data_IF_272363523443
#
_entry.id   IF_272363523443
#
_cell.length_a   1.000
_cell.length_b   1.000
_cell.length_c   1.000
_cell.angle_alpha   90.00
_cell.angle_beta   90.00
_cell.angle_gamma   90.00
#
_symmetry.space_group_name_H-M   'P 1'
#
loop_
_entity.id
_entity.type
_entity.pdbx_description
1 polymer ?
#
# COMPACT_ATOMS: atom_id res chain seq x y z
N UNK A 1 -67.84 -9.65 -21.15
CA UNK A 1 -67.02 -9.71 -22.25
C UNK A 1 -66.38 -10.54 -22.37
N UNK A 2 -65.99 -12.04 -22.56
CA UNK A 2 -66.96 -13.47 -22.79
C UNK A 2 -67.44 -12.74 -24.59
N UNK A 3 -67.18 -13.38 -25.39
CA UNK A 3 -66.63 -14.81 -25.64
C UNK A 3 -65.72 -14.44 -27.53
N UNK A 4 -65.42 -15.46 -27.91
CA UNK A 4 -65.40 -16.86 -28.05
C UNK A 4 -64.20 -17.23 -29.07
N UNK A 5 -63.60 -18.01 -30.22
CA UNK A 5 -64.18 -19.08 -30.78
C UNK A 5 -63.53 -20.56 -30.47
N UNK A 6 -63.96 -21.68 -30.50
CA UNK A 6 -62.70 -22.83 -31.23
C UNK A 6 -63.26 -23.54 -32.40
N UNK A 7 -62.45 -24.30 -33.03
CA UNK A 7 -62.11 -25.77 -33.27
C UNK A 7 -60.91 -26.31 -33.84
N UNK A 8 -60.68 -27.20 -33.87
CA UNK A 8 -60.46 -28.58 -33.27
C UNK A 8 -59.55 -29.38 -33.79
N UNK A 9 -59.23 -30.52 -33.03
CA UNK A 9 -58.04 -31.43 -33.53
C UNK A 9 -58.23 -32.36 -32.60
N UNK A 10 -58.47 -33.44 -32.61
CA UNK A 10 -58.26 -34.52 -31.59
C UNK A 10 -57.16 -35.67 -31.82
N UNK A 11 -56.88 -36.72 -30.66
CA UNK A 11 -55.60 -37.67 -31.15
C UNK A 11 -55.12 -38.00 -29.61
N UNK A 12 -56.35 -38.93 -28.15
CA UNK A 12 -56.41 -39.74 -28.27
C UNK A 12 -55.32 -40.77 -27.25
N UNK A 13 -55.70 -40.72 -25.93
CA UNK A 13 -54.60 -42.04 -25.28
C UNK A 13 -55.09 -41.67 -24.10
N UNK A 14 -55.43 -42.55 -23.58
CA UNK A 14 -55.99 -42.86 -21.88
C UNK A 14 -55.25 -43.25 -21.39
N UNK A 15 -54.75 -43.47 -19.71
CA UNK A 15 -56.18 -43.63 -18.59
C UNK A 15 -55.38 -43.71 -17.29
N UNK A 16 -55.69 -43.35 -16.36
CA UNK A 16 -55.86 -43.14 -14.62
C UNK A 16 -54.59 -44.34 -14.39
N UNK A 17 -53.84 -44.04 -13.34
CA UNK A 17 -54.18 -43.78 -12.40
C UNK A 17 -53.15 -43.07 -11.39
N UNK A 18 -53.23 -42.59 -9.75
CA UNK A 18 -52.98 -42.13 -8.54
C UNK A 18 -52.48 -43.42 -7.78
N UNK A 19 -51.47 -43.02 -6.84
CA UNK A 19 -51.56 -42.26 -5.92
C UNK A 19 -50.13 -41.79 -5.12
N UNK A 20 -50.54 -40.75 -4.12
CA UNK A 20 -49.75 -40.53 -3.03
C UNK A 20 -47.89 -40.23 -3.37
N UNK A 21 -47.57 -38.73 -2.88
CA UNK A 21 -46.98 -37.89 -1.45
C UNK A 21 -45.74 -39.00 -1.24
N UNK A 22 -44.26 -38.65 -1.27
CA UNK A 22 -43.00 -38.08 -0.72
C UNK A 22 -42.41 -37.32 -0.91
N UNK A 23 -41.72 -36.88 -0.36
CA UNK A 23 -40.86 -35.96 -0.65
C UNK A 23 -39.33 -35.58 -1.01
N UNK A 24 -39.41 -34.60 -2.15
CA UNK A 24 -37.99 -34.29 -2.68
C UNK A 24 -38.04 -32.45 -3.27
N UNK A 25 -37.18 -31.70 -1.68
CA UNK A 25 -37.25 -30.25 -2.07
C UNK A 25 -35.40 -30.25 -3.01
N UNK A 26 -35.67 -30.27 -4.04
CA UNK A 26 -34.18 -29.72 -4.51
C UNK A 26 -34.64 -28.62 -5.25
N UNK A 27 -34.48 -27.32 -4.21
CA UNK A 27 -33.83 -26.18 -4.77
C UNK A 27 -32.79 -25.75 -5.77
N UNK A 28 -33.36 -25.45 -6.90
CA UNK A 28 -32.02 -25.00 -8.04
C UNK A 28 -30.93 -24.31 -7.41
N UNK A 29 -29.47 -24.51 -7.60
CA UNK A 29 -28.58 -23.93 -7.72
C UNK A 29 -28.52 -23.21 -9.02
N UNK A 30 -28.51 -21.82 -8.78
CA UNK A 30 -28.94 -20.79 -9.60
C UNK A 30 -28.09 -19.74 -8.88
N UNK A 31 -26.80 -19.18 -9.94
CA UNK A 31 -25.67 -18.42 -10.04
C UNK A 31 -26.01 -17.68 -9.37
N UNK A 32 -25.26 -16.81 -7.78
CA UNK A 32 -25.09 -15.57 -7.22
C UNK A 32 -23.87 -15.60 -6.53
N UNK A 33 -22.90 -15.82 -6.47
CA UNK A 33 -22.02 -15.52 -6.49
C UNK A 33 -20.46 -15.65 -7.66
N UNK A 34 -20.66 -13.87 -8.22
CA UNK A 34 -19.61 -13.39 -9.11
C UNK A 34 -20.55 -11.93 -9.13
N UNK A 35 -19.40 -10.75 -9.08
CA UNK A 35 -19.62 -9.41 -9.13
C UNK A 35 -19.76 -8.34 -8.19
N UNK A 36 -19.64 -8.79 -6.64
CA UNK A 36 -19.32 -7.84 -5.19
C UNK A 36 -18.41 -7.19 -5.44
N UNK A 37 -17.18 -7.44 -5.58
CA UNK A 37 -15.91 -6.70 -5.63
C UNK A 37 -16.13 -5.65 -6.41
N UNK A 38 -15.93 -5.88 -7.58
CA UNK A 38 -15.99 -4.95 -8.79
C UNK A 38 -17.26 -3.93 -8.70
N UNK A 39 -18.27 -4.50 -8.66
CA UNK A 39 -19.44 -3.31 -7.92
C UNK A 39 -19.30 -2.44 -6.52
N UNK A 40 -18.77 -3.00 -5.56
CA UNK A 40 -18.19 -1.77 -4.23
C UNK A 40 -17.11 -1.03 -4.51
N UNK A 41 -16.09 -1.83 -5.53
CA UNK A 41 -15.27 -0.60 -5.88
C UNK A 41 -15.51 0.44 -7.20
N UNK A 42 -16.38 0.09 -7.93
CA UNK A 42 -17.42 0.76 -8.67
C UNK A 42 -18.08 2.03 -8.09
N UNK A 43 -18.89 1.68 -6.71
CA UNK A 43 -19.66 2.49 -5.75
C UNK A 43 -18.78 3.45 -5.13
N UNK A 44 -17.50 2.85 -4.85
CA UNK A 44 -16.26 3.72 -3.95
C UNK A 44 -15.70 4.88 -4.73
N UNK A 45 -15.36 4.54 -6.11
CA UNK A 45 -15.04 5.52 -7.10
C UNK A 45 -15.91 6.22 -7.36
N UNK A 46 -17.35 5.84 -7.91
CA UNK A 46 -18.58 7.46 -7.24
C UNK A 46 -18.11 7.83 -6.36
N UNK A 47 -18.34 7.51 -5.48
CA UNK A 47 -18.12 8.44 -3.83
C UNK A 47 -17.00 9.35 -4.14
N UNK A 48 -15.45 8.66 -4.63
CA UNK A 48 -14.57 9.26 -4.82
C UNK A 48 -15.10 10.58 -5.82
N UNK A 49 -15.61 10.45 -6.77
CA UNK A 49 -15.87 11.59 -8.18
C UNK A 49 -16.95 12.55 -7.42
N UNK A 50 -17.83 12.01 -6.73
CA UNK A 50 -18.61 13.27 -5.70
C UNK A 50 -17.89 14.48 -5.03
N UNK A 51 -17.37 13.32 -3.59
CA UNK A 51 -16.38 14.12 -3.24
C UNK A 51 -16.00 15.06 -3.60
N UNK A 52 -14.97 14.97 -5.05
CA UNK A 52 -13.87 15.97 -5.64
C UNK A 52 -14.92 16.80 -6.45
N UNK A 53 -16.29 16.48 -6.46
CA UNK A 53 -17.18 17.21 -7.27
C UNK A 53 -17.84 18.50 -5.37
N UNK A 54 -18.11 18.12 -5.00
CA UNK A 54 -18.85 18.97 -3.64
C UNK A 54 -17.26 19.00 -2.87
N UNK A 55 -16.18 18.93 -3.11
CA UNK A 55 -14.74 19.92 -2.45
C UNK A 55 -14.91 21.09 -3.93
N UNK A 56 -14.80 20.92 -4.88
CA UNK A 56 -14.37 22.00 -5.52
C UNK A 56 -15.64 23.16 -5.89
N UNK A 57 -17.35 22.41 -5.64
CA UNK A 57 -18.21 23.64 -5.62
C UNK A 57 -17.65 24.14 -3.73
N UNK A 58 -17.59 23.71 -2.67
CA UNK A 58 -17.21 23.98 -1.50
C UNK A 58 -16.28 25.34 -1.73
N UNK A 59 -14.90 25.20 -2.85
CA UNK A 59 -14.02 25.78 -2.44
C UNK A 59 -14.33 27.07 -3.38
N UNK A 60 -14.98 26.60 -4.87
CA UNK A 60 -15.51 27.70 -5.41
C UNK A 60 -16.88 29.08 -4.68
N UNK A 61 -17.45 28.47 -3.23
CA UNK A 61 -18.00 28.80 -2.89
C UNK A 61 -17.47 30.18 -1.74
N UNK A 62 -16.89 29.09 -1.07
CA UNK A 62 -15.44 30.17 -0.20
C UNK A 62 -14.93 31.33 -1.10
N UNK A 63 -14.56 31.43 -2.08
CA UNK A 63 -14.14 32.06 -2.68
C UNK A 63 -15.47 33.22 -3.26
N UNK A 64 -16.50 32.60 -3.76
CA UNK A 64 -17.42 33.74 -3.82
C UNK A 64 -17.83 34.65 -2.62
N UNK A 65 -17.71 33.73 -1.76
CA UNK A 65 -18.10 34.34 0.13
C UNK A 65 -17.26 35.73 0.51
N UNK A 66 -15.89 35.21 0.15
CA UNK A 66 -15.02 36.12 0.32
C UNK A 66 -14.73 37.51 -0.99
N UNK A 67 -15.04 37.43 -1.95
CA UNK A 67 -15.50 38.54 -3.58
C UNK A 67 -16.39 39.02 -3.57
N UNK A 68 -17.73 38.18 -2.78
CA UNK A 68 -18.92 39.50 -2.47
C UNK A 68 -18.83 40.77 -1.39
N UNK A 69 -19.37 41.82 -1.97
CA UNK A 69 -19.69 42.90 -0.63
C UNK A 69 -20.93 42.86 -0.38
N UNK A 70 -22.10 42.60 -1.33
CA UNK A 70 -23.52 41.94 -1.56
C UNK A 70 -23.70 41.12 -0.31
N UNK A 71 -24.56 41.60 1.11
CA UNK A 71 -24.80 40.97 2.30
C UNK A 71 -26.01 39.70 1.81
N UNK A 72 -27.03 39.97 0.30
CA UNK A 72 -28.15 38.60 0.40
C UNK A 72 -27.31 37.64 -0.54
N UNK A 73 -26.52 38.39 -0.99
CA UNK A 73 -25.40 37.32 -1.78
C UNK A 73 -24.53 36.36 -0.85
N UNK A 74 -23.73 37.07 0.04
CA UNK A 74 -22.92 36.62 1.14
C UNK A 74 -23.74 35.41 2.32
N UNK A 75 -24.83 35.64 2.34
CA UNK A 75 -26.13 34.69 3.36
C UNK A 75 -26.40 33.88 2.29
N UNK A 76 -26.82 33.87 0.85
CA UNK A 76 -27.01 32.68 0.23
C UNK A 76 -26.26 31.92 -0.16
N UNK A 77 -24.79 32.16 -0.33
CA UNK A 77 -23.43 31.69 -0.58
C UNK A 77 -23.01 30.88 1.32
N UNK A 78 -23.50 31.64 2.14
CA UNK A 78 -23.43 30.75 3.73
C UNK A 78 -24.51 29.43 3.66
N UNK A 79 -25.79 29.56 3.08
CA UNK A 79 -26.29 28.50 2.84
C UNK A 79 -25.76 27.39 2.59
N UNK A 80 -25.74 27.85 0.87
CA UNK A 80 -25.05 26.69 0.50
C UNK A 80 -23.93 26.09 0.45
N UNK A 81 -22.74 27.11 1.27
CA UNK A 81 -21.68 26.35 1.87
C UNK A 81 -22.06 25.29 3.12
N UNK A 82 -22.68 25.33 4.05
CA UNK A 82 -24.03 24.63 5.03
C UNK A 82 -24.34 23.40 4.14
N UNK A 83 -25.08 23.38 3.33
CA UNK A 83 -25.87 22.11 2.07
C UNK A 83 -24.35 21.44 2.01
N UNK A 84 -23.15 22.41 1.27
CA UNK A 84 -21.76 21.18 0.34
C UNK A 84 -21.11 20.92 1.69
N UNK A 85 -21.39 21.32 2.91
CA UNK A 85 -20.30 20.42 4.05
C UNK A 85 -21.16 19.51 4.65
N UNK A 86 -22.68 19.66 4.90
CA UNK A 86 -23.34 18.50 5.09
C UNK A 86 -23.43 17.47 4.34
N UNK A 87 -23.42 17.44 2.98
CA UNK A 87 -23.36 16.73 1.53
C UNK A 87 -21.52 16.00 1.25
N UNK A 88 -20.61 16.58 1.75
CA UNK A 88 -19.36 15.73 2.25
C UNK A 88 -19.08 15.22 3.61
N UNK A 89 -20.19 15.77 4.52
CA UNK A 89 -20.09 14.77 5.37
C UNK A 89 -20.48 13.70 4.86
N UNK A 90 -21.79 13.42 4.87
CA UNK A 90 -22.71 12.27 4.44
C UNK A 90 -21.75 11.42 3.19
N UNK A 91 -21.09 12.08 2.14
CA UNK A 91 -20.23 11.06 0.91
C UNK A 91 -19.09 10.37 1.77
N UNK A 92 -18.46 10.73 2.77
CA UNK A 92 -17.58 9.96 3.60
C UNK A 92 -18.15 8.93 4.99
N UNK A 93 -19.18 9.89 5.12
CA UNK A 93 -19.75 8.11 6.35
C UNK A 93 -20.22 7.04 5.13
N UNK A 94 -20.65 7.67 4.07
CA UNK A 94 -20.52 6.36 3.38
C UNK A 94 -19.69 5.49 2.56
N UNK A 95 -18.81 6.56 2.85
CA UNK A 95 -17.27 6.16 1.93
C UNK A 95 -16.40 4.88 2.99
N UNK A 96 -16.67 5.21 4.66
CA UNK A 96 -16.42 4.72 5.88
C UNK A 96 -16.71 4.02 6.11
N UNK A 97 -18.06 3.80 5.86
CA UNK A 97 -19.42 2.18 5.88
C UNK A 97 -18.73 1.08 4.87
N UNK A 98 -18.36 2.21 3.73
CA UNK A 98 -17.75 1.24 2.37
C UNK A 98 -16.93 0.33 2.51
N UNK A 99 -15.83 1.11 3.70
CA UNK A 99 -14.51 0.72 4.19
C UNK A 99 -15.03 -0.42 5.32
N UNK A 100 -15.47 -0.11 6.10
CA UNK A 100 -15.89 -1.70 7.00
C UNK A 100 -16.59 -2.63 6.79
N UNK A 101 -17.24 -2.35 5.48
CA UNK A 101 -18.32 -3.24 4.96
C UNK A 101 -17.54 -4.35 4.06
N UNK A 102 -15.84 -4.82 4.13
CA UNK A 102 -15.27 -6.08 3.43
C UNK A 102 -15.35 -7.37 3.67
N UNK A 103 -15.69 -7.43 5.41
CA UNK A 103 -15.34 -8.77 6.11
C UNK A 103 -16.63 -9.25 6.63
N UNK A 104 -17.74 -9.89 5.48
CA UNK A 104 -18.93 -10.82 6.67
C UNK A 104 -18.61 -12.35 5.80
N UNK A 105 -17.60 -13.00 6.75
CA UNK A 105 -17.90 -14.37 6.35
C UNK A 105 -17.12 -15.31 7.44
N UNK A 106 -17.06 -14.88 9.06
CA UNK A 106 -16.46 -15.43 10.60
C UNK A 106 -17.61 -16.52 10.75
N UNK A 107 -17.11 -17.63 10.97
CA UNK A 107 -17.66 -18.23 11.84
C UNK A 107 -18.50 -17.96 13.10
N UNK A 108 -19.35 -18.17 13.98
CA UNK A 108 -19.80 -18.03 15.12
C UNK A 108 -19.24 -18.95 16.05
N UNK A 109 -18.16 -18.37 16.65
CA UNK A 109 -16.93 -19.72 17.89
C UNK A 109 -15.82 -18.91 18.55
N UNK A 110 -15.34 -17.66 17.76
CA UNK A 110 -13.79 -17.44 18.47
C UNK A 110 -13.86 -16.15 18.61
N UNK A 111 -12.87 -15.91 19.58
CA UNK A 111 -12.51 -14.64 20.77
C UNK A 111 -12.71 -13.57 19.61
N UNK A 112 -12.39 -12.34 20.10
CA UNK A 112 -12.50 -10.83 20.09
C UNK A 112 -10.99 -10.65 18.89
N UNK A 113 -11.37 -10.60 18.37
CA UNK A 113 -10.16 -10.49 17.23
C UNK A 113 -10.16 -8.97 16.47
N UNK A 114 -9.10 -7.94 17.18
CA UNK A 114 -8.98 -6.41 17.26
C UNK A 114 -8.77 -6.48 16.29
N UNK A 115 -9.17 -5.57 15.55
CA UNK A 115 -8.34 -5.17 13.79
C UNK A 115 -7.39 -5.11 13.57
N UNK A 116 -6.56 -4.39 12.68
CA UNK A 116 -5.42 -4.09 12.34
C UNK A 116 -6.29 -3.01 11.18
N UNK A 117 -5.03 -1.54 11.39
CA UNK A 117 -5.26 -0.43 10.57
C UNK A 117 -4.80 -0.69 8.90
N UNK A 118 -5.34 -1.18 7.98
CA UNK A 118 -4.36 -0.78 6.57
C UNK A 118 -5.00 0.54 5.89
N UNK A 119 -4.29 0.99 5.07
CA UNK A 119 -3.91 2.18 4.53
C UNK A 119 -4.40 2.14 2.63
N UNK A 120 -5.23 2.94 2.95
CA UNK A 120 -5.57 3.03 1.67
C UNK A 120 -4.68 3.25 0.26
N UNK A 121 -4.21 2.91 -0.87
CA UNK A 121 -3.52 3.57 -1.81
C UNK A 121 -4.01 5.42 -1.94
N UNK A 122 -2.75 6.00 -2.16
CA UNK A 122 -3.12 6.82 -3.19
C UNK A 122 -3.11 7.13 -4.55
N UNK A 123 -4.18 7.20 -5.48
CA UNK A 123 -4.72 7.72 -6.68
C UNK A 123 -4.13 8.21 -7.63
N UNK A 124 -3.67 8.12 -8.69
CA UNK A 124 -3.24 9.04 -9.73
C UNK A 124 -4.21 8.98 -11.01
N UNK A 125 -3.94 10.10 -12.31
CA UNK A 125 -4.78 10.44 -13.51
C UNK A 125 -4.06 9.39 -14.14
N UNK A 126 -4.23 9.37 -15.50
CA UNK A 126 -3.34 9.28 -16.92
C UNK A 126 -2.45 10.09 -16.43
N UNK A 127 -1.37 9.46 -17.57
CA UNK A 127 -0.35 10.75 -17.71
C UNK A 127 0.12 10.56 -18.97
N UNK A 128 0.31 11.74 -20.08
CA UNK A 128 1.64 11.40 -21.20
C UNK A 128 2.55 11.33 -21.20
N UNK A 129 3.35 10.10 -21.41
CA UNK A 129 4.78 9.91 -21.09
C UNK A 129 5.66 9.84 -23.03
N UNK A 130 4.32 9.67 -23.76
CA UNK A 130 4.91 9.26 -25.04
C UNK A 130 5.60 10.64 -25.73
N UNK A 131 4.03 11.71 -25.59
CA UNK A 131 4.62 12.97 -26.17
C UNK A 131 5.86 13.52 -25.90
N UNK A 132 6.46 13.66 -24.06
CA UNK A 132 7.49 14.53 -23.94
C UNK A 132 8.39 13.66 -23.40
N UNK A 133 8.64 12.23 -23.90
CA UNK A 133 9.89 11.55 -24.33
C UNK A 133 10.30 12.02 -25.66
N UNK A 134 9.37 11.61 -26.45
CA UNK A 134 9.65 11.80 -28.09
C UNK A 134 10.15 13.12 -28.28
N UNK A 135 9.43 13.92 -27.85
CA UNK A 135 10.00 15.38 -28.01
C UNK A 135 11.76 15.34 -27.30
N UNK A 136 11.86 14.93 -26.38
CA UNK A 136 13.42 14.89 -25.55
C UNK A 136 13.78 14.45 -26.06
N UNK A 137 13.97 12.95 -26.60
CA UNK A 137 14.72 12.20 -27.66
C UNK A 137 15.48 12.70 -28.67
N UNK A 138 14.73 13.38 -29.53
CA UNK A 138 14.76 14.13 -30.66
C UNK A 138 15.63 15.26 -31.00
N UNK A 139 14.77 16.47 -29.99
CA UNK A 139 16.39 17.40 -29.35
C UNK A 139 16.90 17.39 -29.12
N UNK A 140 17.17 16.53 -27.65
CA UNK A 140 18.71 16.31 -26.81
C UNK A 140 19.24 14.97 -27.89
N UNK A 141 18.89 14.16 -28.28
CA UNK A 141 19.66 13.30 -28.96
C UNK A 141 19.78 12.83 -30.35
N UNK A 142 18.96 13.36 -31.16
CA UNK A 142 18.69 14.25 -32.71
C UNK A 142 18.26 12.20 -32.49
N UNK A 143 17.97 11.82 -32.58
CA UNK A 143 17.15 10.74 -32.87
C UNK A 143 15.38 10.47 -33.13
N UNK A 144 15.24 10.25 -34.16
CA UNK A 144 13.70 9.91 -34.36
C UNK A 144 12.91 9.08 -33.15
N UNK A 145 12.36 10.21 -32.41
CA UNK A 145 11.31 9.86 -31.52
C UNK A 145 10.48 8.79 -31.40
N UNK A 146 9.67 8.53 -32.77
CA UNK A 146 8.79 7.33 -33.50
C UNK A 146 9.34 5.98 -33.54
N UNK A 147 11.03 5.86 -33.18
CA UNK A 147 11.82 4.54 -33.13
C UNK A 147 11.40 3.91 -31.97
N UNK A 148 11.21 4.80 -30.90
CA UNK A 148 10.92 4.17 -29.72
C UNK A 148 9.54 4.04 -29.32
N UNK A 149 8.61 4.13 -29.93
CA UNK A 149 7.33 4.20 -29.80
C UNK A 149 6.93 2.93 -28.88
N UNK A 150 7.51 1.11 -29.01
CA UNK A 150 6.83 0.12 -28.60
C UNK A 150 7.59 0.32 -26.90
N UNK A 151 8.77 0.74 -26.46
CA UNK A 151 8.91 0.73 -25.21
C UNK A 151 8.34 2.25 -24.53
N UNK A 152 7.96 3.05 -25.29
CA UNK A 152 7.11 3.77 -24.69
C UNK A 152 5.24 3.36 -24.33
N UNK A 153 5.39 2.79 -24.92
CA UNK A 153 3.87 2.26 -24.83
C UNK A 153 3.88 1.06 -24.08
N UNK A 154 4.99 0.39 -23.75
CA UNK A 154 5.07 -0.81 -22.44
C UNK A 154 5.02 0.44 -21.23
N UNK A 155 5.94 1.08 -21.16
CA UNK A 155 5.68 2.20 -20.27
C UNK A 155 4.43 2.70 -19.33
N UNK A 156 3.91 3.36 -20.76
CA UNK A 156 2.42 3.86 -20.38
C UNK A 156 1.34 2.56 -19.85
N UNK A 157 1.44 1.55 -20.43
CA UNK A 157 0.80 0.16 -20.13
C UNK A 157 1.30 -0.16 -18.67
N UNK A 158 2.12 0.00 -18.48
CA UNK A 158 2.79 -0.51 -17.61
C UNK A 158 2.35 0.61 -16.50
N UNK A 159 2.47 1.75 -16.33
CA UNK A 159 2.25 3.07 -15.42
C UNK A 159 0.84 2.62 -15.37
N UNK A 160 -0.30 2.65 -16.34
CA UNK A 160 -1.90 2.33 -16.38
C UNK A 160 -2.48 1.29 -15.60
N UNK A 161 -1.49 0.01 -15.36
CA UNK A 161 -1.53 -0.85 -14.27
C UNK A 161 -1.49 -0.51 -13.06
N UNK A 162 -0.51 0.49 -12.63
CA UNK A 162 0.21 0.78 -11.16
C UNK A 162 -1.33 2.13 -10.73
N UNK A 163 -2.41 2.05 -11.40
CA UNK A 163 -3.39 3.23 -10.82
C UNK A 163 -4.30 1.88 -9.86
N UNK A 164 -4.25 0.31 -10.54
CA UNK A 164 -5.41 -0.36 -9.97
C UNK A 164 -4.42 -1.52 -9.88
N UNK A 165 -3.66 -1.49 -9.04
CA UNK A 165 -2.64 -3.07 -8.69
C UNK A 165 -3.83 -3.82 -8.13
N UNK A 166 -3.53 -5.41 -8.08
CA UNK A 166 -3.77 -6.23 -7.22
C UNK A 166 -3.74 -6.20 -5.63
N UNK A 167 -4.06 -6.91 -5.09
CA UNK A 167 -4.23 -6.73 -3.16
C UNK A 167 -3.42 -7.81 -3.09
N UNK A 168 -2.21 -8.28 -3.46
CA UNK A 168 -1.26 -9.78 -3.24
C UNK A 168 0.01 -8.85 -4.02
N UNK A 169 0.81 -9.88 -3.50
CA UNK A 169 2.54 -9.89 -4.31
C UNK A 169 2.30 -9.83 -5.89
N UNK A 170 1.22 -9.79 -6.62
CA UNK A 170 1.50 -9.45 -8.14
C UNK A 170 1.05 -7.41 -7.94
N UNK A 171 0.76 -7.47 -7.46
CA UNK A 171 0.02 -5.99 -7.11
C UNK A 171 1.72 -5.54 -6.69
N UNK A 172 2.81 -6.15 -5.59
CA UNK A 172 3.88 -5.12 -5.16
C UNK A 172 4.79 -5.35 -6.68
N UNK A 173 5.02 -6.55 -7.29
CA UNK A 173 5.67 -6.57 -7.83
C UNK A 173 5.09 -5.68 -9.38
N UNK A 174 3.99 -5.39 -9.46
CA UNK A 174 3.71 -4.41 -10.55
C UNK A 174 4.24 -3.11 -10.26
N UNK A 175 4.36 -2.66 -8.74
CA UNK A 175 4.66 -1.26 -8.24
C UNK A 175 5.74 -1.17 -8.35
N UNK A 176 6.85 -2.44 -7.94
CA UNK A 176 8.14 -2.48 -7.93
C UNK A 176 8.82 -2.31 -9.16
N UNK A 177 8.24 -2.64 -10.57
CA UNK A 177 8.71 -2.81 -11.74
C UNK A 177 8.44 -1.40 -12.33
N UNK A 178 7.30 -0.95 -11.77
CA UNK A 178 7.00 0.68 -12.33
C UNK A 178 7.82 1.81 -11.54
N UNK A 179 8.34 1.57 -9.92
CA UNK A 179 9.43 2.18 -9.36
C UNK A 179 10.54 2.17 -10.09
N UNK A 180 10.89 0.62 -10.50
CA UNK A 180 12.29 0.75 -11.28
C UNK A 180 12.55 1.68 -12.42
N UNK A 181 11.80 1.26 -13.19
CA UNK A 181 11.78 2.19 -14.31
C UNK A 181 11.75 3.37 -14.37
N UNK A 182 10.96 4.15 -13.29
CA UNK A 182 10.86 5.46 -12.81
C UNK A 182 12.72 5.87 -12.73
N UNK A 183 13.07 4.65 -11.89
CA UNK A 183 14.49 4.45 -11.64
C UNK A 183 15.74 4.78 -12.71
N UNK A 184 15.27 4.10 -13.87
CA UNK A 184 16.11 4.21 -14.77
C UNK A 184 15.61 5.46 -15.71
N UNK A 185 14.77 5.82 -16.16
CA UNK A 185 14.75 7.12 -16.30
C UNK A 185 15.11 8.41 -15.66
N UNK A 186 15.36 8.55 -14.51
CA UNK A 186 15.52 9.45 -14.04
C UNK A 186 17.15 9.52 -14.47
N UNK A 187 17.89 8.50 -14.19
CA UNK A 187 19.02 8.52 -14.76
C UNK A 187 19.70 8.67 -16.37
N UNK A 188 18.75 8.73 -17.37
CA UNK A 188 18.84 8.87 -18.84
C UNK A 188 17.99 10.02 -19.13
N UNK A 189 16.97 10.88 -18.47
CA UNK A 189 16.13 11.48 -19.21
C UNK A 189 16.05 13.19 -17.70
N UNK A 190 16.57 12.97 -16.81
CA UNK A 190 16.12 14.12 -15.77
C UNK A 190 17.34 14.56 -15.04
N UNK A 191 17.52 15.64 -15.23
CA UNK A 191 18.51 16.47 -15.17
C UNK A 191 18.47 17.92 -14.61
N UNK A 192 19.24 18.85 -13.89
CA UNK A 192 18.83 19.73 -13.29
C UNK A 192 18.72 21.02 -14.27
N UNK A 193 19.03 20.99 -15.66
CA UNK A 193 18.98 21.49 -17.09
C UNK A 193 18.16 21.24 -18.04
N UNK A 194 17.77 19.51 -17.88
CA UNK A 194 16.60 18.90 -18.71
C UNK A 194 15.69 18.28 -17.89
N UNK A 195 14.80 18.22 -18.08
CA UNK A 195 13.79 17.48 -17.43
C UNK A 195 12.23 17.53 -18.39
N UNK A 196 11.62 16.62 -19.22
CA UNK A 196 10.55 16.24 -19.86
C UNK A 196 9.18 16.84 -19.14
N UNK A 197 8.27 17.95 -19.91
CA UNK A 197 7.58 18.53 -19.36
C UNK A 197 6.90 17.94 -18.08
N UNK A 198 6.58 17.05 -18.01
CA UNK A 198 5.75 16.12 -17.43
C UNK A 198 4.79 16.72 -15.96
N UNK A 199 4.01 16.33 -15.20
CA UNK A 199 2.84 17.37 -14.43
C UNK A 199 2.19 15.76 -13.47
N UNK A 200 3.35 15.45 -12.52
CA UNK A 200 2.70 14.24 -12.08
C UNK A 200 1.26 14.22 -10.64
N UNK A 201 0.25 14.14 -10.85
CA UNK A 201 -0.97 13.80 -9.93
C UNK A 201 -1.19 12.90 -9.48
N UNK A 202 -1.34 13.37 -8.20
CA UNK A 202 -1.39 12.41 -7.31
C UNK A 202 -2.57 12.81 -5.85
N UNK A 203 -3.52 11.94 -5.40
CA UNK A 203 -4.38 12.04 -4.53
C UNK A 203 -3.97 11.56 -3.15
N UNK A 204 -3.44 12.47 -1.90
CA UNK A 204 -3.75 12.30 -0.74
C UNK A 204 -4.12 10.71 -0.19
N UNK A 205 -3.77 9.57 0.68
CA UNK A 205 -4.58 8.26 1.11
C UNK A 205 -5.22 8.61 2.05
N UNK A 206 -4.92 9.53 2.88
CA UNK A 206 -5.60 10.18 4.37
C UNK A 206 -6.92 10.99 3.88
N UNK A 207 -6.30 11.85 3.28
CA UNK A 207 -7.49 13.69 3.35
C UNK A 207 -8.13 13.47 1.57
N UNK A 208 -7.53 12.32 0.61
CA UNK A 208 -8.21 12.88 -0.68
C UNK A 208 -7.72 14.14 -1.46
N UNK A 209 -6.57 14.94 -0.59
CA UNK A 209 -6.83 16.38 -1.15
C UNK A 209 -5.54 15.91 -2.35
N UNK A 210 -5.57 16.44 -3.74
CA UNK A 210 -4.69 16.30 -4.61
C UNK A 210 -3.45 17.20 -5.01
N UNK A 211 -2.16 17.07 -4.78
CA UNK A 211 -0.89 16.98 -5.05
C UNK A 211 -0.77 17.30 -6.45
N UNK A 212 0.15 18.28 -7.32
CA UNK A 212 0.87 18.25 -8.30
C UNK A 212 1.94 18.70 -8.47
N UNK A 213 3.27 17.89 -8.83
CA UNK A 213 4.48 18.06 -9.25
C UNK A 213 5.15 17.89 -10.16
N UNK A 214 5.82 18.97 -10.61
CA UNK A 214 7.54 18.21 -11.85
C UNK A 214 7.82 17.34 -11.79
N UNK A 215 8.31 17.44 -10.83
CA UNK A 215 9.55 16.59 -10.03
C UNK A 215 9.38 15.00 -10.10
N UNK A 216 10.61 14.52 -10.80
CA UNK A 216 9.86 12.38 -11.02
C UNK A 216 10.14 12.15 -9.07
N UNK A 217 10.59 12.62 -8.86
CA UNK A 217 10.88 12.37 -7.10
C UNK A 217 9.10 12.29 -6.41
N UNK A 218 8.20 13.04 -6.92
CA UNK A 218 6.93 13.21 -6.31
C UNK A 218 6.05 11.58 -6.54
N UNK A 219 6.66 11.17 -7.96
CA UNK A 219 5.89 10.09 -8.82
C UNK A 219 6.40 8.97 -8.22
N UNK A 220 7.77 8.82 -7.94
CA UNK A 220 8.78 7.94 -7.43
C UNK A 220 8.37 7.50 -5.88
N UNK A 221 7.87 8.68 -5.22
CA UNK A 221 8.03 8.72 -3.69
C UNK A 221 6.31 8.33 -3.19
N UNK A 222 5.45 8.76 -4.31
CA UNK A 222 3.65 8.09 -4.29
C UNK A 222 3.94 7.14 -4.93
N UNK A 223 4.47 6.45 -5.56
CA UNK A 223 4.61 5.13 -5.95
C UNK A 223 5.06 4.16 -4.57
N UNK A 224 6.19 4.47 -4.12
CA UNK A 224 6.68 4.05 -2.84
C UNK A 224 5.47 3.85 -1.85
N UNK A 225 5.05 4.92 -1.71
CA UNK A 225 3.97 5.14 0.03
C UNK A 225 2.78 3.62 -0.86
N UNK A 226 2.66 4.09 -1.78
CA UNK A 226 1.38 3.14 -1.92
C UNK A 226 2.26 1.13 -2.62
N UNK A 227 3.35 0.89 -2.29
CA UNK A 227 3.95 -0.35 -2.47
C UNK A 227 4.02 -0.53 -0.07
N UNK A 228 3.84 0.54 0.26
CA UNK A 228 4.28 0.33 1.65
C UNK A 228 2.47 0.44 2.26
N UNK A 229 1.51 1.20 1.29
CA UNK A 229 0.64 0.74 1.80
C UNK A 229 -0.27 -0.41 1.57
N UNK A 230 0.30 -1.46 0.42
CA UNK A 230 -0.15 -2.02 0.03
C UNK A 230 0.26 -3.25 1.00
N UNK A 231 1.59 -3.27 0.91
CA UNK A 231 2.40 -4.44 2.74
C UNK A 231 1.17 -4.47 3.80
N UNK A 232 0.38 -3.04 4.14
CA UNK A 232 -0.36 -3.30 5.41
C UNK A 232 -1.70 -3.64 4.61
N UNK A 233 -1.98 -3.70 3.49
CA UNK A 233 -3.40 -4.53 3.51
C UNK A 233 -3.28 -6.09 2.99
N UNK A 234 -1.85 -6.51 3.12
CA UNK A 234 -1.94 -7.65 2.88
C UNK A 234 -1.58 -8.42 4.42
N UNK A 235 -1.16 -7.64 5.07
CA UNK A 235 -0.83 -8.15 6.65
C UNK A 235 -2.02 -8.19 7.50
N UNK A 236 -2.84 -6.86 6.97
CA UNK A 236 -4.30 -7.21 7.95
C UNK A 236 -5.21 -8.12 7.12
N UNK A 237 -4.63 -8.92 6.31
CA UNK A 237 -5.09 -10.11 5.76
C UNK A 237 -5.12 -11.47 6.18
N UNK A 238 -4.08 -11.44 6.92
CA UNK A 238 -3.31 -13.01 6.59
C UNK A 238 -4.34 -13.86 7.92
N UNK A 239 -4.28 -14.68 7.80
CA UNK A 239 -5.07 -15.62 9.34
C UNK A 239 -4.11 -16.30 10.13
N UNK A 240 -4.25 -14.93 11.10
CA UNK A 240 -3.18 -15.30 12.76
C UNK A 240 -3.62 -16.22 13.01
N UNK A 241 -5.07 -17.22 12.81
CA UNK A 241 -5.04 -17.73 13.67
C UNK A 241 -3.70 -19.37 13.85
N UNK A 242 -2.69 -18.94 12.81
CA UNK A 242 -1.59 -20.25 12.51
C UNK A 242 -0.49 -19.10 12.64
N UNK A 243 1.16 -19.53 12.79
CA UNK A 243 2.09 -19.34 12.64
C UNK A 243 2.84 -18.51 11.87
N UNK A 244 1.92 -19.27 10.71
CA UNK A 244 2.85 -19.13 9.64
C UNK A 244 1.86 -17.46 9.17
N UNK A 245 0.68 -17.40 8.88
CA UNK A 245 0.16 -16.08 9.01
C UNK A 245 0.37 -14.87 10.25
N UNK A 246 0.69 -15.40 11.08
CA UNK A 246 1.47 -14.23 12.09
C UNK A 246 2.69 -14.36 11.64
N UNK A 247 3.30 -14.63 11.19
CA UNK A 247 4.77 -14.50 10.67
C UNK A 247 4.62 -13.48 9.45
N UNK A 248 3.29 -13.77 8.59
CA UNK A 248 3.55 -13.11 6.97
C UNK A 248 3.22 -11.53 7.43
N UNK A 249 2.19 -11.75 8.52
CA UNK A 249 1.82 -10.44 8.95
C UNK A 249 2.94 -9.24 9.64
N UNK A 250 3.52 -10.16 9.90
CA UNK A 250 4.36 -8.99 11.30
C UNK A 250 5.39 -8.61 10.18
N UNK A 251 6.38 -9.41 9.07
CA UNK A 251 6.79 -8.93 7.46
C UNK A 251 6.02 -7.97 7.14
N UNK A 252 4.87 -7.99 6.47
CA UNK A 252 4.27 -7.57 5.68
C UNK A 252 4.62 -6.21 6.21
N UNK A 253 4.14 -5.93 7.86
CA UNK A 253 4.06 -4.26 8.74
C UNK A 253 5.38 -4.06 8.94
N UNK A 254 6.26 -4.83 8.91
CA UNK A 254 7.75 -4.65 9.05
C UNK A 254 8.74 -3.90 7.24
N UNK A 255 7.89 -4.45 6.43
CA UNK A 255 7.96 -4.02 4.93
C UNK A 255 7.45 -2.79 4.61
N UNK A 256 5.97 -2.21 5.53
CA UNK A 256 5.88 -1.19 5.17
C UNK A 256 6.15 -0.07 5.91
N UNK A 257 6.27 -0.30 7.33
CA UNK A 257 6.94 0.67 7.88
C UNK A 257 8.64 0.91 7.04
N UNK A 258 9.38 0.18 7.27
CA UNK A 258 10.10 0.09 6.52
C UNK A 258 10.52 1.48 4.94
N UNK A 259 9.27 1.04 4.11
CA UNK A 259 8.63 1.42 3.08
C UNK A 259 8.66 3.32 3.78
N UNK A 260 7.68 3.57 4.01
CA UNK A 260 7.44 4.74 4.83
C UNK A 260 8.92 5.52 5.39
N UNK A 261 9.78 4.80 6.53
CA UNK A 261 11.05 5.47 6.91
C UNK A 261 12.21 5.49 5.78
N UNK A 262 11.57 4.79 4.64
CA UNK A 262 12.81 5.29 3.69
C UNK A 262 11.95 6.30 3.01
N UNK A 263 10.80 6.26 2.77
CA UNK A 263 10.14 7.44 2.21
C UNK A 263 10.49 9.01 2.80
N UNK A 264 10.13 8.90 4.57
CA UNK A 264 10.58 10.37 5.01
C UNK A 264 12.36 10.76 5.07
N UNK A 265 13.44 9.85 4.97
CA UNK A 265 14.52 10.05 5.09
C UNK A 265 14.88 10.77 3.79
N UNK A 266 13.98 10.48 1.89
CA UNK A 266 14.63 11.22 1.25
C UNK A 266 13.64 11.81 0.77
N UNK A 267 12.73 12.52 1.31
CA UNK A 267 11.47 13.35 1.23
C UNK A 267 11.54 14.59 1.89
N UNK A 268 12.35 15.79 1.55
CA UNK A 268 12.31 16.83 2.31
C UNK A 268 11.64 17.99 2.40
N UNK A 269 10.45 17.78 1.30
CA UNK A 269 9.50 18.39 1.02
C UNK A 269 8.31 17.88 0.42
N UNK A 270 7.20 17.64 1.63
CA UNK A 270 6.08 16.70 1.60
C UNK A 270 5.33 17.44 0.33
N UNK A 271 5.02 16.84 -0.34
CA UNK A 271 3.83 17.33 -1.66
C UNK A 271 2.45 17.06 -0.97
N UNK A 272 2.41 16.47 -0.09
CA UNK A 272 0.72 16.08 0.51
C UNK A 272 0.41 15.66 1.97
N UNK A 273 -0.23 15.72 2.85
CA UNK A 273 -0.15 15.52 4.13
C UNK A 273 -0.31 14.02 4.19
N UNK A 274 -0.43 12.92 3.99
CA UNK A 274 0.42 11.67 4.09
C UNK A 274 2.25 11.64 3.66
N UNK A 275 2.10 12.37 2.75
CA UNK A 275 3.59 12.44 2.84
C UNK A 275 4.26 13.27 3.78
N UNK A 276 3.67 13.69 4.39
CA UNK A 276 4.38 14.53 6.03
C UNK A 276 5.47 13.96 6.54
N UNK A 277 6.80 14.67 7.04
CA UNK A 277 7.25 13.87 8.25
C UNK A 277 6.80 13.41 9.45
N UNK A 278 5.85 14.27 9.86
CA UNK A 278 5.03 13.69 11.11
C UNK A 278 4.22 12.83 10.82
N UNK A 279 3.23 12.44 9.18
CA UNK A 279 2.56 11.69 9.05
C UNK A 279 3.18 10.25 8.71
N UNK A 280 4.63 10.61 7.84
CA UNK A 280 5.55 9.43 7.73
C UNK A 280 6.04 8.47 9.17
N UNK A 281 6.47 9.37 9.85
CA UNK A 281 6.91 8.85 11.09
C UNK A 281 6.05 8.30 12.19
N UNK A 282 4.52 8.85 12.23
CA UNK A 282 3.42 8.09 12.89
C UNK A 282 2.67 6.57 11.87
N UNK A 283 3.17 6.61 11.06
CA UNK A 283 2.47 5.75 9.97
C UNK A 283 3.33 4.51 10.18
N UNK A 284 5.20 4.82 10.20
CA UNK A 284 5.64 3.81 10.51
C UNK A 284 5.62 3.18 12.04
N UNK A 285 5.44 3.97 13.04
CA UNK A 285 5.17 3.89 14.46
C UNK A 285 3.91 2.63 14.49
N UNK A 286 2.78 2.68 13.53
CA UNK A 286 2.02 2.00 13.23
C UNK A 286 2.03 1.23 13.04
N UNK A 287 3.07 0.80 11.92
CA UNK A 287 3.42 -0.21 11.35
C UNK A 287 4.38 -1.23 12.12
N UNK A 288 5.04 -0.28 13.14
CA UNK A 288 5.80 -1.01 14.24
C UNK A 288 4.98 -2.08 15.44
N UNK A 289 3.99 -1.34 15.53
CA UNK A 289 2.91 -1.35 16.88
C UNK A 289 1.96 -2.98 16.33
N UNK A 290 1.96 -2.85 15.11
CA UNK A 290 0.87 -3.89 14.49
C UNK A 290 1.90 -5.04 13.96
N UNK A 291 3.16 -4.88 13.37
CA UNK A 291 4.19 -5.82 13.88
C UNK A 291 4.58 -6.78 15.21
N UNK A 292 4.52 -5.76 16.02
CA UNK A 292 4.56 -6.45 17.47
C UNK A 292 3.50 -7.03 17.64
N UNK A 293 1.97 -6.61 17.65
CA UNK A 293 1.31 -6.97 17.70
C UNK A 293 1.13 -8.65 16.98
N UNK A 294 1.27 -9.09 15.88
CA UNK A 294 1.31 -10.29 15.47
C UNK A 294 2.58 -10.99 15.64
N UNK A 295 3.95 -10.45 16.21
CA UNK A 295 4.61 -11.58 16.98
C UNK A 295 4.01 -11.82 18.50
N UNK A 296 3.41 -10.69 19.02
CA UNK A 296 2.38 -11.26 20.64
C UNK A 296 1.48 -12.53 20.19
N UNK A 297 0.40 -12.28 19.12
CA UNK A 297 -0.43 -13.09 18.58
C UNK A 297 0.82 -14.59 18.56
N UNK A 298 1.35 -14.73 17.67
CA UNK A 298 2.36 -15.61 16.99
C UNK A 298 3.18 -16.36 18.37
N UNK A 299 3.35 -15.64 19.59
CA UNK A 299 3.45 -16.73 20.78
C UNK A 299 2.72 -16.87 21.51
N UNK A 300 1.11 -17.08 21.31
CA UNK A 300 0.10 -17.04 21.93
C UNK A 300 -0.15 -18.57 21.65
N UNK A 301 0.07 -19.13 20.34
CA UNK A 301 -0.19 -19.98 19.56
C UNK A 301 0.80 -21.29 19.71
N UNK A 302 0.31 -22.54 20.13
CA UNK A 302 0.77 -23.92 20.58
C UNK A 302 1.85 -24.15 19.33
N UNK A 303 2.80 -24.08 19.82
CA UNK A 303 4.63 -25.00 19.42
C UNK A 303 4.02 -26.16 18.95
N UNK A 304 4.27 -26.47 17.36
CA UNK A 304 3.47 -27.65 16.63
C UNK A 304 4.43 -29.14 17.37
N UNK A 305 5.05 -29.20 18.00
CA UNK A 305 6.14 -29.85 18.42
C UNK A 305 6.22 -30.24 19.77
N UNK A 306 5.82 -29.80 20.94
CA UNK A 306 5.76 -30.52 22.18
C UNK A 306 4.54 -30.04 23.09
N UNK A 307 3.57 -31.07 23.87
CA UNK A 307 1.92 -30.68 24.51
C UNK A 307 2.57 -30.05 25.61
N UNK A 308 3.40 -29.97 26.23
CA UNK A 308 4.21 -29.84 27.75
C UNK A 308 4.82 -28.98 28.08
N UNK A 309 5.08 -27.81 26.90
CA UNK A 309 5.39 -26.65 26.96
C UNK A 309 4.67 -25.70 26.88
N UNK A 310 3.97 -24.91 28.22
CA UNK A 310 3.19 -23.52 28.21
C UNK A 310 4.31 -23.07 27.56
N UNK A 311 3.46 -21.50 26.91
CA UNK A 311 4.80 -20.65 26.49
C UNK A 311 4.98 -19.97 27.97
N UNK A 312 6.63 -19.04 28.08
CA UNK A 312 6.84 -18.34 28.84
C UNK A 312 5.80 -17.29 29.24
N UNK A 313 5.21 -17.61 30.47
CA UNK A 313 4.34 -16.14 30.67
C UNK A 313 4.72 -15.15 30.71
N UNK A 314 6.07 -15.14 31.41
CA UNK A 314 7.30 -14.12 31.74
C UNK A 314 7.58 -13.18 30.15
N UNK A 315 7.65 -14.39 29.51
CA UNK A 315 8.24 -14.09 28.01
C UNK A 315 6.50 -13.00 27.28
N UNK A 316 5.46 -13.54 27.62
CA UNK A 316 4.04 -12.81 26.90
C UNK A 316 4.06 -11.31 27.60
N UNK A 317 4.42 -11.67 28.87
CA UNK A 317 4.31 -10.37 29.56
C UNK A 317 4.97 -9.48 28.97
N UNK A 318 6.21 -9.95 29.04
CA UNK A 318 7.48 -8.89 28.71
C UNK A 318 6.90 -8.54 26.63
N UNK A 319 6.51 -9.15 25.67
CA UNK A 319 6.11 -9.16 24.66
C UNK A 319 4.58 -8.18 24.68
N UNK A 320 3.62 -8.62 25.26
CA UNK A 320 2.44 -7.33 26.14
C UNK A 320 2.61 -5.99 26.26
N UNK A 321 3.80 -5.91 26.81
CA UNK A 321 4.24 -5.06 27.71
C UNK A 321 5.02 -3.77 26.58
N UNK A 322 5.52 -4.63 25.18
CA UNK A 322 6.10 -3.88 24.38
C UNK A 322 5.13 -3.36 23.27
N UNK A 323 4.12 -4.43 22.69
CA UNK A 323 3.30 -3.94 22.45
C UNK A 323 2.14 -2.83 22.74
N UNK A 324 2.29 -2.46 24.09
CA UNK A 324 1.09 -1.39 24.99
C UNK A 324 2.23 -0.32 24.85
N UNK A 325 3.22 -0.53 24.78
CA UNK A 325 4.64 0.61 24.80
C UNK A 325 4.57 0.90 23.33
N UNK A 326 4.10 0.57 21.98
CA UNK A 326 4.38 1.05 20.98
C UNK A 326 3.20 2.00 20.32
N UNK A 327 1.96 1.02 20.66
CA UNK A 327 0.62 1.57 20.76
C UNK A 327 0.15 3.10 21.32
N UNK A 328 1.29 2.97 22.84
CA UNK A 328 1.24 4.14 23.25
C UNK A 328 2.16 5.24 22.65
N UNK A 329 3.19 4.74 22.26
CA UNK A 329 3.58 6.07 21.66
C UNK A 329 2.83 6.44 19.94
N UNK A 330 2.54 5.20 19.18
CA UNK A 330 0.89 5.66 18.20
C UNK A 330 0.34 6.60 18.63
N UNK A 331 -0.41 6.60 19.41
CA UNK A 331 -1.86 7.34 20.31
C UNK A 331 -0.91 8.41 20.22
N UNK A 332 -0.27 8.56 21.07
CA UNK A 332 0.44 10.48 21.17
C UNK A 332 0.76 10.34 19.90
N UNK A 333 1.25 10.05 18.74
CA UNK A 333 1.29 10.91 17.23
C UNK A 333 0.57 11.34 16.71
N UNK A 334 -0.62 9.99 16.71
CA UNK A 334 -2.21 10.50 16.10
C UNK A 334 -2.47 11.72 16.83
N UNK A 335 -2.40 12.00 18.45
CA UNK A 335 -3.26 13.01 19.11
C UNK A 335 -2.14 14.51 18.83
N UNK A 336 -1.45 14.28 17.84
CA UNK A 336 -0.47 15.85 18.12
C UNK A 336 -1.16 17.03 16.41
N UNK A 337 -1.05 17.44 16.09
CA UNK A 337 -0.89 18.17 15.05
C UNK A 337 0.11 18.05 14.38
N UNK A 338 0.14 18.46 13.05
CA UNK A 338 -1.26 18.65 12.71
C UNK A 338 -1.90 17.16 11.84
N UNK A 339 -1.29 15.78 11.84
CA UNK A 339 -1.64 14.24 11.87
C UNK A 339 -2.97 14.19 13.15
N UNK A 340 -3.78 14.71 13.88
CA UNK A 340 -4.60 14.83 14.22
C UNK A 340 -5.89 15.57 13.60
N UNK A 341 -6.07 16.46 13.00
CA UNK A 341 -6.29 17.44 12.56
C UNK A 341 -7.06 16.66 10.80
N UNK A 342 -6.63 15.97 10.63
CA UNK A 342 -7.39 14.74 9.44
C UNK A 342 -7.27 13.53 9.44
N UNK A 343 -6.91 12.70 10.28
CA UNK A 343 -6.95 11.30 11.49
C UNK A 343 -8.26 10.87 11.65
N UNK A 344 -9.12 9.51 10.67
CA UNK A 344 -9.93 9.34 11.63
C UNK A 344 -9.55 9.11 13.38
N UNK A 345 -10.97 10.02 14.24
CA UNK A 345 -11.00 9.58 15.44
C UNK A 345 -11.17 8.10 15.78
N UNK A 346 -11.42 7.46 15.12
CA UNK A 346 -11.62 5.98 15.39
C UNK A 346 -10.28 5.27 15.41
N UNK A 347 -9.03 5.56 14.71
CA UNK A 347 -7.82 5.17 14.54
C UNK A 347 -6.99 5.79 15.76
N UNK A 348 -7.07 6.44 16.11
CA UNK A 348 -6.60 7.21 17.73
C UNK A 348 -7.42 6.91 18.48
N UNK A 349 -8.47 6.45 18.60
CA UNK A 349 -9.36 5.72 19.74
C UNK A 349 -8.87 4.09 19.95
N UNK A 350 -8.43 3.30 18.44
CA UNK A 350 -8.16 2.13 17.92
C UNK A 350 -6.89 1.65 18.77
N UNK A 351 -5.80 2.79 18.64
CA UNK A 351 -4.28 2.41 19.35
C UNK A 351 -4.28 2.86 20.91
N UNK A 352 -5.12 3.95 21.13
CA UNK A 352 -5.13 3.65 22.81
C UNK A 352 -5.83 2.25 23.43
N UNK A 353 -7.21 2.12 22.74
CA UNK A 353 -7.72 1.12 23.32
C UNK A 353 -6.70 -0.24 23.17
N UNK A 354 -5.74 -0.25 22.38
CA UNK A 354 -4.95 -1.38 21.97
C UNK A 354 -3.99 -1.23 23.39
N UNK A 355 -3.14 -0.05 23.18
CA UNK A 355 -2.38 0.43 24.41
C UNK A 355 -2.81 -0.23 25.80
N UNK A 356 -3.88 0.37 26.35
CA UNK A 356 -4.38 -0.61 27.64
C UNK A 356 -4.83 -2.10 27.83
N UNK A 357 -4.98 -2.33 26.59
CA UNK A 357 -5.27 -3.79 26.31
C UNK A 357 -4.71 -4.65 26.39
N UNK A 358 -2.87 -4.33 25.66
CA UNK A 358 -1.57 -4.86 25.67
C UNK A 358 -1.47 -4.56 27.24
N UNK A 359 -1.68 -3.14 27.92
CA UNK A 359 -0.87 -3.16 28.93
C UNK A 359 -2.03 -4.27 30.33
N UNK A 360 -3.03 -4.19 29.90
CA UNK A 360 -3.83 -5.36 30.89
C UNK A 360 -3.08 -7.20 30.67
N UNK A 361 -3.24 -7.04 29.46
CA UNK A 361 -2.74 -8.82 29.35
C UNK A 361 -0.97 -8.65 29.74
N UNK A 362 -0.16 -7.68 30.01
CA UNK A 362 0.84 -7.61 30.35
C UNK A 362 0.57 -8.28 31.86
N UNK A 363 0.23 -7.20 32.58
CA UNK A 363 -0.25 -7.96 33.93
C UNK A 363 -0.41 -8.96 34.12
N UNK A 364 -1.59 -9.51 33.29
CA UNK A 364 -2.23 -10.60 33.22
C UNK A 364 -1.05 -11.97 33.37
N UNK A 365 -0.29 -11.96 32.07
CA UNK A 365 0.84 -12.94 32.40
C UNK A 365 1.94 -12.86 33.30
N UNK A 366 2.20 -11.31 33.66
CA UNK A 366 3.34 -11.13 34.55
C UNK A 366 2.62 -11.96 36.01
N UNK A 367 1.04 -11.91 36.57
CA UNK A 367 0.29 -12.71 37.57
C UNK A 367 0.24 -13.78 37.15
N UNK A 368 0.19 -14.39 35.84
CA UNK A 368 0.29 -15.96 35.63
C UNK A 368 1.86 -16.52 36.29
N UNK A 369 2.49 -16.16 35.47
CA UNK A 369 3.91 -16.34 35.90
C UNK A 369 4.30 -16.89 37.49
N UNK A 370 3.73 -15.71 38.20
CA UNK A 370 4.68 -15.19 39.81
C UNK A 370 3.18 -16.15 40.73
N UNK A 371 2.58 -16.72 39.60
CA UNK A 371 1.18 -17.99 40.46
C UNK A 371 1.78 -19.08 40.11
N UNK A 372 2.56 -19.63 38.79
CA UNK A 372 3.54 -20.69 38.59
C UNK A 372 4.86 -20.73 38.80
N UNK A 373 4.98 -19.47 39.32
CA UNK A 373 6.54 -19.61 40.78
C UNK A 373 6.34 -20.20 41.73
N UNK A 374 7.40 -21.17 42.45
CA UNK A 374 7.10 -21.43 43.68
C UNK A 374 8.31 -20.47 44.25
N UNK A 375 7.68 -19.87 45.55
CA UNK A 375 8.26 -18.32 46.08
C UNK A 375 9.52 -19.28 46.78
N UNK A 376 10.63 -19.37 45.66
CA UNK A 376 12.39 -18.71 45.97
C UNK A 376 12.34 -17.52 46.38
N UNK A 377 13.15 -17.25 47.09
CA UNK A 377 13.51 -15.66 47.85
C UNK A 377 14.04 -14.73 46.49
N UNK A 378 14.38 -15.30 45.49
CA UNK A 378 15.52 -14.75 44.55
C UNK A 378 14.59 -14.38 43.42
N UNK A 379 13.82 -15.02 42.74
CA UNK A 379 13.20 -14.59 40.87
C UNK A 379 12.46 -13.43 41.72
N UNK A 380 11.73 -12.65 42.53
CA UNK A 380 11.26 -11.31 42.25
C UNK A 380 12.19 -9.83 41.69
N UNK A 381 13.60 -10.08 41.78
CA UNK A 381 14.73 -9.55 41.29
C UNK A 381 14.79 -9.31 39.70
N UNK A 382 14.45 -10.59 39.55
CA UNK A 382 14.18 -10.55 37.79
C UNK A 382 12.90 -10.30 37.13
N UNK A 383 11.74 -10.82 37.92
CA UNK A 383 10.14 -10.05 37.39
C UNK A 383 10.15 -8.53 38.05
N UNK A 384 10.79 -7.88 38.14
CA UNK A 384 11.09 -6.75 38.06
C UNK A 384 11.71 -5.85 36.85
N UNK A 385 12.41 -6.48 36.36
CA UNK A 385 12.98 -6.49 34.75
C UNK A 385 12.17 -6.96 33.72
N UNK A 386 10.80 -7.30 34.33
CA UNK A 386 9.02 -7.53 32.97
C UNK A 386 9.14 -6.55 32.00
N UNK A 387 9.00 -5.39 32.60
CA UNK A 387 8.77 -3.83 32.30
C UNK A 387 9.56 -3.47 31.48
N UNK A 388 11.13 -3.72 31.36
CA UNK A 388 12.05 -2.92 30.62
C UNK A 388 11.86 -3.62 29.32
N UNK A 389 12.39 -2.40 28.37
CA UNK A 389 12.50 -2.40 27.39
C UNK A 389 12.81 -3.44 26.02
N UNK A 390 12.50 -4.64 25.72
CA UNK A 390 13.27 -5.22 24.76
C UNK A 390 14.10 -4.84 23.56
N UNK A 391 15.63 -5.08 23.49
CA UNK A 391 16.23 -4.52 22.07
C UNK A 391 15.46 -4.25 20.64
N UNK A 392 15.31 -2.92 20.02
CA UNK A 392 14.27 -2.61 18.93
C UNK A 392 14.77 -3.80 18.02
N UNK A 393 13.65 -4.36 17.26
CA UNK A 393 13.67 -5.32 16.12
C UNK A 393 14.03 -4.31 14.80
N UNK A 394 15.35 -3.98 14.25
CA UNK A 394 15.57 -3.11 13.04
C UNK A 394 14.72 -3.80 11.85
N UNK A 395 13.92 -2.64 11.27
CA UNK A 395 12.78 -2.64 10.40
C UNK A 395 13.76 -3.13 8.66
N UNK A 396 13.48 -4.23 8.92
CA UNK A 396 13.76 -4.70 7.27
C UNK A 396 13.14 -3.80 6.23
N UNK A 397 13.52 -3.27 5.37
CA UNK A 397 13.38 -2.22 4.28
C UNK A 397 12.42 -3.09 3.32
N UNK A 398 11.80 -2.54 2.17
CA UNK A 398 11.72 -3.75 1.37
C UNK A 398 12.84 -3.46 0.20
N UNK A 399 13.10 -4.55 -0.09
CA UNK A 399 14.38 -5.10 -1.03
C UNK A 399 14.41 -4.51 -2.30
N UNK A 400 14.97 -2.92 -2.60
CA UNK A 400 14.67 -2.33 -4.03
C UNK A 400 15.80 -2.31 -4.07
N UNK A 401 16.07 -2.64 -5.73
CA UNK A 401 17.54 -2.68 -6.54
C UNK A 401 18.29 -1.21 -6.30
N UNK A 402 18.81 -1.41 -5.18
CA UNK A 402 19.94 -0.69 -5.24
C UNK A 402 21.35 -0.65 -5.96
N UNK A 403 21.98 -1.68 -6.09
CA UNK A 403 22.64 -1.58 -7.49
C UNK A 403 22.24 -1.50 -9.01
N UNK A 404 23.12 -1.31 -10.17
CA UNK A 404 22.44 -1.30 -11.23
C UNK A 404 22.68 -2.70 -11.73
N UNK A 405 23.06 -3.69 -11.00
CA UNK A 405 23.55 -5.07 -11.78
C UNK A 405 21.97 -5.77 -11.08
N UNK A 406 21.36 -5.56 -10.28
CA UNK A 406 20.32 -6.40 -9.88
C UNK A 406 18.84 -5.50 -10.66
N UNK A 407 19.14 -4.82 -10.97
CA UNK A 407 17.95 -4.16 -12.12
C UNK A 407 18.05 -4.74 -13.25
N UNK A 408 19.44 -5.26 -13.89
CA UNK A 408 19.51 -6.10 -15.39
C UNK A 408 18.51 -7.29 -14.84
N UNK A 409 18.24 -7.82 -13.77
CA UNK A 409 18.12 -9.18 -13.37
C UNK A 409 16.54 -9.56 -13.49
N UNK A 410 15.59 -8.43 -13.30
CA UNK A 410 14.45 -8.28 -13.19
C UNK A 410 14.00 -7.81 -14.85
N UNK A 411 14.53 -7.56 -16.03
CA UNK A 411 14.49 -7.33 -17.00
C UNK A 411 14.87 -8.06 -18.35
N UNK A 412 15.24 -9.59 -17.54
CA UNK A 412 15.54 -10.67 -18.22
C UNK A 412 15.08 -10.99 -19.60
N UNK A 413 13.95 -10.52 -20.05
CA UNK A 413 12.87 -10.96 -21.15
C UNK A 413 13.54 -11.30 -22.69
N UNK A 414 15.20 -11.90 -22.81
CA UNK A 414 15.44 -11.65 -24.41
C UNK A 414 15.93 -10.84 -25.39
N UNK A 415 17.49 -11.16 -25.54
CA UNK A 415 17.59 -10.44 -26.87
C UNK A 415 17.87 -8.81 -27.10
N UNK A 416 19.00 -8.67 -26.56
CA UNK A 416 20.07 -7.44 -26.97
C UNK A 416 21.26 -8.08 -26.73
N UNK A 417 22.25 -8.12 -27.62
CA UNK A 417 24.00 -8.02 -27.47
C UNK A 417 24.21 -7.02 -28.42
N UNK A 418 25.43 -6.45 -27.38
CA UNK A 418 26.65 -5.94 -28.11
C UNK A 418 26.50 -4.10 -28.17
N UNK A 419 27.34 -3.71 -27.51
CA UNK A 419 28.20 -2.41 -27.85
C UNK A 419 27.26 -1.26 -27.64
N UNK A 420 27.96 0.23 -27.20
CA UNK A 420 29.09 0.57 -27.44
C UNK A 420 29.49 1.51 -25.89
N UNK A 421 30.96 1.51 -25.58
CA UNK A 421 31.49 2.24 -24.71
C UNK A 421 31.54 3.69 -25.29
N UNK A 422 31.88 4.50 -23.92
CA UNK A 422 32.02 5.97 -24.26
C UNK A 422 33.73 6.27 -24.34
N UNK A 423 33.95 6.90 -25.48
CA UNK A 423 35.45 7.40 -25.29
C UNK A 423 35.65 8.30 -24.41
N UNK A 424 36.82 8.17 -23.77
CA UNK A 424 37.62 9.26 -22.20
C UNK A 424 38.95 9.98 -23.16
N UNK A 425 39.14 10.96 -22.93
CA UNK A 425 40.57 11.14 -23.81
C UNK A 425 40.82 13.02 -22.98
N UNK A 426 42.46 13.11 -21.85
CA UNK A 426 42.43 13.94 -21.18
C UNK A 426 43.59 13.52 -20.00
N UNK A 427 44.75 13.35 -20.84
CA UNK A 427 45.31 13.73 -19.11
C UNK A 427 46.56 14.69 -18.63
N UNK A 428 47.35 15.08 -18.09
CA UNK A 428 48.86 13.69 -17.93
C UNK A 428 48.88 13.31 -16.77
N UNK A 429 50.31 12.53 -16.99
CA UNK A 429 51.98 12.55 -16.40
C UNK A 429 52.07 12.37 -14.89
N UNK A 430 52.36 11.13 -14.01
CA UNK A 430 53.75 11.08 -14.31
C UNK A 430 54.06 9.88 -12.92
N UNK A 431 55.09 8.98 -13.13
CA UNK A 431 55.31 8.03 -12.31
C UNK A 431 56.43 6.65 -13.24
N UNK A 432 57.93 6.39 -12.46
CA UNK A 432 58.52 5.34 -12.80
C UNK A 432 58.21 3.79 -12.49
N UNK A 433 58.76 3.12 -12.85
CA UNK A 433 59.56 1.64 -12.35
C UNK A 433 58.19 0.78 -12.71
N UNK A 434 58.97 -0.47 -12.85
CA UNK A 434 59.94 -1.26 -13.63
C UNK A 434 60.16 -2.68 -13.90
N UNK A 435 60.46 -3.63 -14.56
CA UNK A 435 60.55 -4.70 -14.77
C UNK A 435 59.15 -5.52 -14.76
N UNK A 436 58.42 -6.77 -15.40
CA UNK A 436 59.18 -7.57 -16.81
C UNK A 436 58.58 -9.07 -16.34
N UNK A 437 58.81 -9.98 -17.30
CA UNK A 437 59.72 -10.22 -18.69
C UNK A 437 58.76 -11.03 -19.73
N UNK A 438 58.99 -11.09 -20.85
CA UNK A 438 58.29 -12.27 -21.87
C UNK A 438 56.81 -13.30 -21.80
N UNK A 439 56.27 -13.30 -23.15
CA UNK A 439 56.76 -13.13 -24.37
C UNK A 439 55.47 -13.36 -25.02
N UNK A 440 55.45 -13.45 -26.46
CA UNK A 440 54.61 -13.04 -27.57
C UNK A 440 55.00 -14.47 -27.86
N UNK A 441 54.15 -15.57 -29.08
CA UNK A 441 53.51 -14.93 -30.19
C UNK A 441 51.91 -14.58 -30.37
N UNK A 442 50.81 -14.14 -31.28
CA UNK A 442 52.06 -13.12 -32.49
C UNK A 442 50.84 -12.73 -33.65
N UNK A 443 50.34 -11.87 -34.52
CA UNK A 443 50.44 -11.57 -35.61
C UNK A 443 49.70 -12.10 -36.73
N UNK A 444 48.75 -11.99 -37.83
CA UNK A 444 48.45 -10.35 -37.92
C UNK A 444 47.55 -11.05 -39.07
N UNK A 445 46.65 -9.86 -39.89
CA UNK A 445 46.48 -9.41 -41.12
C UNK A 445 45.47 -8.14 -41.13
N UNK A 446 45.82 -7.29 -42.02
CA UNK A 446 45.62 -5.93 -42.23
C UNK A 446 45.15 -5.41 -43.44
N UNK A 447 43.82 -4.70 -43.39
CA UNK A 447 43.49 -3.89 -44.74
C UNK A 447 42.64 -2.64 -44.38
N UNK A 448 42.34 -1.84 -44.14
CA UNK A 448 43.15 -0.75 -45.03
C UNK A 448 42.40 -0.35 -46.10
N UNK A 449 41.35 0.93 -45.96
CA UNK A 449 40.65 2.36 -46.43
C UNK A 449 40.51 2.42 -47.64
N UNK A 450 38.91 2.70 -47.45
CA UNK A 450 39.46 4.22 -48.57
C UNK A 450 37.61 4.51 -48.39
N UNK A 451 37.69 5.55 -48.71
CA UNK A 451 36.11 6.11 -48.60
C UNK A 451 36.23 7.41 -48.02
#
# INVERSE_FOLDING_TARGET
MILEERPDGQGTGEESSRPQDDGSIRKGYGSFVQNQPGQLQSHRARLHQQISKELRMRTGAENLYRATSNTWVRETVALELSYVNSNLQLLKEELAELSTSVDVDQPEGEGITIPMIPLGLKETKELDWATPLKELISEHFGEDGTSFETEIQELEDLRQATRTPSRDEAGLDLLAAYYSQLCFLDARFFSPSRSPGLLFHWYDSLTGVPAQQRALAFEKGSVLFNIGALHTQIGARQDCSCTEGTNHAAEAFQRAAGAFRLLRENFSHAPSPDMSAASLSMLEQLMIAQAQECIFKGLLLPASATPDICPDQLQLAQEAAQVATEYGLVHRAMAQPPVRDYLPASWTNLAHVKAEHFCALAHYHAAMALCESHPAKGELARQEHVFQPSTPHEPLGPTLPQHPEDRRKLGGGAAASHLVQSPAQGGPAAGCGDSGTAALPGQVLTARARG
#
